data_IF_651936894293
#
_entry.id   IF_651936894293
#
_cell.length_a   1.000
_cell.length_b   1.000
_cell.length_c   1.000
_cell.angle_alpha   90.00
_cell.angle_beta   90.00
_cell.angle_gamma   90.00
#
_symmetry.space_group_name_H-M   'P 1'
#
loop_
_entity.id
_entity.type
_entity.pdbx_description
1 polymer ?
#
# COMPACT_ATOMS: atom_id res chain seq x y z
N UNK A 1 -0.49 -11.84 17.15
CA UNK A 1 -0.34 -13.31 18.03
C UNK A 1 -1.10 -14.78 17.87
N UNK A 2 -2.23 -14.23 17.67
CA UNK A 2 -3.42 -15.38 17.57
C UNK A 2 -2.77 -15.87 16.24
N UNK A 3 -2.87 -15.46 14.96
CA UNK A 3 -2.26 -15.93 13.89
C UNK A 3 -1.27 -17.00 13.81
N UNK A 4 0.02 -16.33 14.68
CA UNK A 4 0.76 -17.48 14.26
C UNK A 4 0.54 -18.84 15.70
N UNK A 5 0.45 -18.52 16.98
CA UNK A 5 -0.29 -19.35 17.84
C UNK A 5 -1.40 -20.50 17.45
N UNK A 6 -2.23 -20.05 16.56
CA UNK A 6 -3.12 -20.91 16.07
C UNK A 6 -2.60 -21.65 14.92
N UNK A 7 -1.73 -21.00 13.72
CA UNK A 7 -1.38 -21.65 12.43
C UNK A 7 -0.31 -22.91 13.06
N UNK A 8 0.86 -22.55 14.11
CA UNK A 8 1.53 -23.39 14.44
C UNK A 8 0.91 -24.57 15.02
N UNK A 9 -0.33 -24.43 16.25
CA UNK A 9 -1.03 -25.40 16.43
C UNK A 9 -1.43 -26.41 15.92
N UNK A 10 -1.89 -25.77 14.41
CA UNK A 10 -2.60 -26.44 13.54
C UNK A 10 -1.51 -27.33 12.90
N UNK A 11 -0.27 -26.53 12.39
CA UNK A 11 0.62 -27.79 11.90
C UNK A 11 0.83 -28.50 12.58
N UNK A 12 1.25 -28.26 13.70
CA UNK A 12 1.46 -29.60 14.70
C UNK A 12 0.74 -30.39 14.80
N UNK A 13 -0.32 -30.15 14.90
CA UNK A 13 -1.74 -31.30 14.90
C UNK A 13 -1.92 -32.33 13.81
N UNK A 14 -1.40 -31.55 12.75
CA UNK A 14 -1.52 -32.47 11.57
C UNK A 14 -0.46 -32.47 10.22
N UNK A 15 0.88 -32.64 11.11
CA UNK A 15 1.96 -32.69 10.05
C UNK A 15 1.64 -32.96 8.72
N UNK A 16 0.91 -34.58 8.65
CA UNK A 16 0.57 -34.51 6.87
C UNK A 16 0.34 -33.97 6.46
N UNK A 17 -1.07 -33.00 6.65
CA UNK A 17 -1.98 -32.13 6.08
C UNK A 17 -1.13 -30.74 5.29
N UNK A 18 0.26 -30.45 5.73
CA UNK A 18 1.13 -29.46 5.37
C UNK A 18 2.55 -30.03 5.50
N UNK A 19 2.90 -31.24 4.58
CA UNK A 19 3.97 -31.82 4.14
C UNK A 19 5.18 -31.52 5.56
N UNK A 20 4.26 -31.82 6.66
CA UNK A 20 5.36 -31.82 7.77
C UNK A 20 6.29 -30.10 7.82
N UNK A 21 5.82 -29.63 7.11
CA UNK A 21 6.13 -27.94 7.06
C UNK A 21 5.98 -27.11 8.48
N UNK A 22 6.93 -26.22 9.21
CA UNK A 22 6.71 -25.41 10.06
C UNK A 22 5.58 -24.10 9.27
N UNK A 23 4.86 -23.96 9.76
CA UNK A 23 3.61 -22.54 9.45
C UNK A 23 4.08 -21.31 9.72
N UNK A 24 5.30 -20.87 10.89
CA UNK A 24 5.74 -19.51 11.24
C UNK A 24 7.55 -20.08 10.77
N UNK A 25 7.57 -19.09 9.88
CA UNK A 25 9.34 -19.17 8.99
C UNK A 25 9.65 -17.41 8.83
N UNK A 26 10.61 -17.41 9.03
CA UNK A 26 11.16 -15.71 8.40
C UNK A 26 10.81 -15.22 7.36
N UNK A 27 10.76 -16.02 6.09
CA UNK A 27 9.51 -15.42 4.93
C UNK A 27 7.92 -15.52 5.08
N UNK A 28 7.28 -15.99 5.94
CA UNK A 28 6.17 -16.40 6.37
C UNK A 28 5.86 -15.16 7.02
N UNK A 29 6.91 -14.92 7.73
CA UNK A 29 6.49 -13.53 8.81
C UNK A 29 6.77 -11.87 8.06
N UNK A 30 7.82 -12.34 7.18
CA UNK A 30 7.71 -11.27 6.58
C UNK A 30 6.68 -10.78 5.27
N UNK A 31 6.22 -11.51 5.25
CA UNK A 31 5.14 -11.93 3.91
C UNK A 31 3.90 -11.20 5.01
N UNK A 32 3.43 -11.48 6.34
CA UNK A 32 2.62 -11.12 6.98
C UNK A 32 2.94 -9.64 7.44
N UNK A 33 3.98 -9.14 7.73
CA UNK A 33 4.19 -7.98 8.12
C UNK A 33 4.25 -6.87 7.06
N UNK A 34 4.69 -6.89 5.86
CA UNK A 34 4.50 -6.56 4.76
C UNK A 34 2.44 -6.41 4.47
N UNK A 35 2.06 -7.56 4.43
CA UNK A 35 0.98 -7.53 4.40
C UNK A 35 -0.19 -6.50 5.17
N UNK A 36 0.44 -6.72 6.42
CA UNK A 36 -0.23 -5.76 7.73
C UNK A 36 0.23 -4.59 7.87
N UNK A 37 0.90 -4.10 7.01
CA UNK A 37 1.88 -2.39 6.61
C UNK A 37 1.00 -2.13 5.39
N UNK A 38 0.99 -2.81 4.69
CA UNK A 38 0.52 -1.78 3.31
C UNK A 38 -0.82 -2.01 3.51
N UNK A 39 -1.43 -2.83 3.80
CA UNK A 39 -3.15 -2.63 4.33
C UNK A 39 -3.38 -1.92 5.15
N UNK A 40 -2.83 -1.47 6.26
CA UNK A 40 -2.51 -0.17 7.28
C UNK A 40 -2.66 1.26 6.43
N UNK A 41 -1.29 1.25 5.41
CA UNK A 41 -1.01 2.61 4.45
C UNK A 41 -2.23 2.74 3.73
N UNK A 42 -2.99 1.62 3.07
CA UNK A 42 -4.46 1.86 2.54
C UNK A 42 -4.94 2.59 3.28
N UNK A 43 -5.25 2.23 4.04
CA UNK A 43 -6.49 2.68 5.68
C UNK A 43 -6.22 3.89 5.79
N UNK A 44 -5.16 4.45 6.11
CA UNK A 44 -4.32 5.74 6.77
C UNK A 44 -4.58 6.47 5.49
N UNK A 45 -3.81 6.31 4.53
CA UNK A 45 -4.17 7.10 2.92
C UNK A 45 -5.47 7.15 2.81
N UNK A 46 -6.64 6.50 2.37
CA UNK A 46 -8.06 6.61 1.91
C UNK A 46 -8.42 7.48 3.09
N UNK A 47 -8.40 7.26 4.37
CA UNK A 47 -8.94 7.94 5.31
C UNK A 47 -8.66 9.54 5.46
N UNK A 48 -7.01 9.61 5.48
CA UNK A 48 -6.67 11.17 5.38
C UNK A 48 -6.73 11.86 4.07
N UNK A 49 -6.95 11.39 3.30
CA UNK A 49 -7.91 12.20 1.54
C UNK A 49 -9.10 12.45 1.96
N UNK A 50 -9.71 11.47 2.41
CA UNK A 50 -10.98 11.80 2.71
C UNK A 50 -11.06 13.47 3.72
N UNK A 51 -10.52 12.61 5.18
CA UNK A 51 -10.34 14.12 6.15
C UNK A 51 -9.87 15.44 5.39
N UNK A 52 -9.21 14.70 4.47
CA UNK A 52 -8.06 16.47 3.58
C UNK A 52 -9.21 17.32 2.65
N UNK A 53 -9.95 16.67 1.86
CA UNK A 53 -11.19 17.98 1.83
C UNK A 53 -12.35 18.23 2.64
N UNK A 54 -12.48 17.57 3.84
CA UNK A 54 -13.24 18.08 4.48
C UNK A 54 -13.13 19.29 5.28
N UNK A 55 -11.98 19.75 5.26
CA UNK A 55 -11.03 20.59 5.43
C UNK A 55 -11.00 21.06 7.34
N UNK A 56 -10.84 22.22 7.79
CA UNK A 56 -11.10 22.72 9.34
C UNK A 56 -11.98 21.49 10.48
N UNK A 57 -12.75 21.10 9.63
CA UNK A 57 -14.32 20.17 10.62
C UNK A 57 -13.35 18.88 10.89
N UNK A 58 -12.64 18.65 10.18
CA UNK A 58 -11.60 17.07 10.18
C UNK A 58 -10.22 17.07 10.34
N UNK A 59 -9.73 18.34 10.74
CA UNK A 59 -8.25 18.32 10.88
C UNK A 59 -7.66 17.55 12.04
N UNK A 60 -8.72 17.89 13.11
CA UNK A 60 -7.84 16.56 14.16
C UNK A 60 -7.68 15.05 14.08
N UNK A 61 -8.43 14.76 13.00
CA UNK A 61 -9.05 13.09 12.49
C UNK A 61 -7.97 12.88 11.13
N UNK A 62 -7.57 14.21 10.40
CA UNK A 62 -6.41 14.12 9.83
C UNK A 62 -4.80 13.96 10.52
N UNK A 63 -4.77 15.25 11.15
CA UNK A 63 -3.42 14.53 11.71
C UNK A 63 -3.35 13.93 12.31
N UNK A 64 -4.16 12.53 13.02
CA UNK A 64 -4.39 11.54 13.53
C UNK A 64 -3.79 10.72 12.35
N UNK A 65 -4.61 10.58 11.58
CA UNK A 65 -4.08 9.83 10.02
C UNK A 65 -2.94 9.69 9.80
N UNK A 66 -2.78 11.31 9.76
CA UNK A 66 -1.16 11.60 8.86
C UNK A 66 -0.45 11.05 9.67
N UNK A 67 -0.07 10.96 11.03
CA UNK A 67 0.76 10.35 11.92
C UNK A 67 0.96 9.33 12.10
N UNK A 68 -0.22 8.35 11.70
CA UNK A 68 -0.20 6.92 11.80
C UNK A 68 0.10 6.58 10.54
N UNK A 69 -0.09 7.10 9.44
CA UNK A 69 0.39 7.03 8.05
C UNK A 69 2.17 7.05 8.09
N UNK A 70 2.43 7.99 8.32
CA UNK A 70 4.13 8.35 8.69
C UNK A 70 4.63 7.53 9.71
N UNK A 71 3.91 6.66 10.79
CA UNK A 71 4.32 5.48 11.87
C UNK A 71 4.45 4.03 10.79
N UNK A 72 3.29 4.12 10.10
CA UNK A 72 3.32 2.97 9.12
C UNK A 72 4.24 3.17 7.82
N UNK A 73 4.40 4.13 6.84
CA UNK A 73 5.68 4.62 6.23
C UNK A 73 7.09 4.28 7.04
N UNK A 74 7.37 4.57 8.27
CA UNK A 74 8.66 4.19 9.17
C UNK A 74 8.78 2.63 9.48
N UNK A 75 7.97 1.81 9.54
CA UNK A 75 7.50 0.79 9.89
C UNK A 75 8.17 0.02 8.13
N UNK A 76 7.50 0.25 7.43
CA UNK A 76 7.80 -0.34 6.46
C UNK A 76 9.42 -0.49 6.02
N UNK A 77 9.67 0.79 5.88
CA UNK A 77 10.73 1.53 5.25
C UNK A 77 12.01 0.67 6.10
N UNK A 78 11.42 0.24 7.59
CA UNK A 78 12.23 -0.45 8.70
C UNK A 78 12.32 -2.13 8.28
N UNK A 79 11.16 -2.53 7.73
CA UNK A 79 11.03 -4.34 6.70
C UNK A 79 11.67 -4.00 5.73
N UNK A 80 11.89 -2.71 5.00
CA UNK A 80 12.72 -3.08 3.58
C UNK A 80 14.76 -3.06 3.74
N UNK A 81 14.57 -2.02 4.94
CA UNK A 81 15.87 -2.14 5.11
C UNK A 81 16.01 -3.45 6.06
N UNK A 82 15.56 -3.81 6.42
CA UNK A 82 15.83 -5.54 7.08
C UNK A 82 16.83 -6.47 6.10
N UNK A 83 15.77 -5.95 4.71
CA UNK A 83 16.34 -7.24 3.73
C UNK A 83 17.57 -6.38 2.70
N UNK A 84 17.20 -4.93 2.48
CA UNK A 84 18.23 -4.24 1.05
C UNK A 84 19.02 -3.38 2.21
N UNK A 85 19.19 -3.50 3.27
CA UNK A 85 20.18 -2.35 4.38
C UNK A 85 19.55 -0.71 3.78
N UNK A 86 20.67 -0.05 4.25
CA UNK A 86 20.41 1.60 4.39
C UNK A 86 20.16 2.29 3.03
N UNK A 87 20.55 1.90 1.93
CA UNK A 87 20.61 2.51 0.93
C UNK A 87 19.61 2.22 -0.32
N UNK A 88 19.44 1.20 0.33
CA UNK A 88 17.65 0.53 -0.08
C UNK A 88 16.33 1.15 0.10
N UNK A 89 16.89 1.40 1.74
CA UNK A 89 15.55 1.70 2.52
C UNK A 89 15.65 3.29 2.01
N UNK A 90 16.88 3.75 2.27
CA UNK A 90 16.56 5.32 1.83
C UNK A 90 16.10 5.92 0.54
N UNK A 91 16.56 5.34 -0.65
CA UNK A 91 15.40 5.35 -1.84
C UNK A 91 14.29 4.79 -2.08
N UNK A 92 13.77 3.69 -1.11
CA UNK A 92 12.48 3.90 -0.58
C UNK A 92 11.43 4.53 -0.51
N UNK A 93 12.16 4.70 0.96
CA UNK A 93 11.82 6.00 1.92
C UNK A 93 11.11 7.10 1.30
N UNK A 94 12.63 7.97 0.42
CA UNK A 94 12.09 8.52 -0.40
C UNK A 94 11.13 8.82 -1.41
N UNK A 95 10.82 7.95 -2.33
CA UNK A 95 9.56 7.38 -3.57
C UNK A 95 8.65 7.15 -2.49
N UNK A 96 8.51 6.75 -1.05
CA UNK A 96 7.69 6.12 -0.66
C UNK A 96 6.67 7.45 -0.40
N UNK A 97 7.43 8.35 0.09
CA UNK A 97 7.11 9.66 1.20
C UNK A 97 6.58 10.38 -0.31
N UNK A 98 7.27 10.91 -1.30
CA UNK A 98 7.09 11.58 -2.72
C UNK A 98 6.05 10.61 -3.16
N UNK A 99 5.35 10.07 -3.43
CA UNK A 99 3.80 9.60 -3.95
C UNK A 99 3.15 9.65 -2.72
N UNK A 100 3.01 9.31 -1.65
CA UNK A 100 2.13 10.22 -0.72
C UNK A 100 1.69 11.52 -0.83
N UNK A 101 2.74 12.03 -1.12
CA UNK A 101 2.76 13.59 -1.33
C UNK A 101 1.76 13.83 -2.22
N UNK A 102 1.97 13.45 -3.02
CA UNK A 102 1.19 12.89 -4.55
C UNK A 102 -0.09 12.83 -4.55
N UNK A 103 -0.59 12.02 -3.93
CA UNK A 103 -2.06 11.97 -3.74
C UNK A 103 -2.65 13.07 -2.58
N UNK A 104 -1.88 13.88 -1.60
CA UNK A 104 -2.39 15.55 -0.86
C UNK A 104 -2.39 16.20 -1.94
N UNK A 105 -1.63 16.29 -3.41
CA UNK A 105 -1.80 17.33 -3.66
C UNK A 105 -2.81 17.01 -4.87
N UNK A 106 -3.49 16.18 -5.24
CA UNK A 106 -4.41 15.58 -5.59
C UNK A 106 -5.78 15.81 -5.09
N UNK A 107 -5.56 15.95 -3.52
CA UNK A 107 -6.65 16.34 -2.51
C UNK A 107 -6.68 17.65 -2.72
N UNK A 108 -6.05 18.10 -2.10
CA UNK A 108 -5.73 19.75 -2.62
C UNK A 108 -6.11 20.63 -3.50
N UNK A 109 -5.58 19.79 -4.82
CA UNK A 109 -6.08 20.67 -6.25
C UNK A 109 -8.08 20.19 -6.20
N UNK A 110 -8.13 18.88 -5.72
CA UNK A 110 -9.66 18.82 -5.89
C UNK A 110 -10.55 20.12 -5.06
N UNK A 111 -9.94 20.13 -3.66
CA UNK A 111 -10.66 21.31 -2.95
C UNK A 111 -10.48 22.96 -3.58
N UNK A 112 -9.66 23.11 -4.32
CA UNK A 112 -9.24 24.43 -4.93
C UNK A 112 -10.13 24.32 -6.64
N UNK A 113 -10.72 22.86 -6.83
CA UNK A 113 -11.24 23.21 -8.01
C UNK A 113 -10.73 23.05 -9.32
N UNK A 114 -9.20 22.87 -9.24
CA UNK A 114 -8.05 23.07 -9.66
C UNK A 114 -7.89 22.18 -10.44
N UNK A 115 -8.54 21.76 -12.03
CA UNK A 115 -8.41 20.74 -12.18
C UNK A 115 -6.93 20.58 -13.34
N UNK A 116 -6.09 21.64 -13.39
CA UNK A 116 -4.24 21.40 -14.21
C UNK A 116 -3.29 20.82 -12.76
N UNK A 117 -3.92 21.30 -11.64
CA UNK A 117 -3.32 21.09 -10.37
C UNK A 117 -3.31 19.22 -10.25
N UNK A 118 -5.02 19.07 -10.68
CA UNK A 118 -5.32 17.65 -10.74
C UNK A 118 -4.60 16.39 -11.56
N UNK A 119 -4.17 17.20 -12.66
CA UNK A 119 -3.56 16.43 -13.75
C UNK A 119 -2.00 16.44 -13.53
N UNK A 120 -1.79 17.26 -13.08
CA UNK A 120 0.13 17.33 -12.36
C UNK A 120 -0.02 16.45 -11.77
N UNK A 121 -0.59 16.38 -10.35
CA UNK A 121 -0.33 15.38 -9.33
C UNK A 121 -0.71 13.62 -10.01
N UNK A 122 -1.55 13.36 -11.09
CA UNK A 122 -1.74 12.25 -11.74
C UNK A 122 -0.77 12.22 -12.53
N UNK A 123 0.02 13.10 -12.98
CA UNK A 123 1.13 12.64 -14.32
C UNK A 123 2.31 12.53 -12.99
N UNK A 124 2.41 12.98 -11.75
CA UNK A 124 3.73 12.51 -10.93
C UNK A 124 3.03 11.48 -10.68
N UNK A 125 2.14 10.62 -10.19
CA UNK A 125 1.57 9.45 -9.83
C UNK A 125 2.50 8.24 -11.04
N UNK A 126 1.97 8.74 -12.30
CA UNK A 126 2.44 7.92 -13.39
C UNK A 126 3.86 8.10 -13.01
N UNK A 127 4.22 9.09 -13.05
CA UNK A 127 6.10 8.97 -13.33
C UNK A 127 6.67 7.94 -12.06
N UNK A 128 6.13 8.46 -11.32
CA UNK A 128 6.34 7.61 -9.69
C UNK A 128 6.00 5.90 -10.25
N UNK A 129 5.20 5.27 -10.78
CA UNK A 129 4.67 4.11 -11.16
C UNK A 129 6.22 3.44 -12.23
N UNK A 130 6.53 4.49 -13.07
CA UNK A 130 7.49 4.06 -14.16
C UNK A 130 8.67 3.99 -13.00
N UNK A 131 9.46 4.86 -12.29
CA UNK A 131 10.74 4.86 -11.69
C UNK A 131 10.36 3.51 -10.64
N UNK A 132 9.60 3.53 -9.78
CA UNK A 132 9.06 2.52 -8.43
C UNK A 132 9.55 1.08 -8.98
N UNK A 133 8.55 0.53 -10.16
CA UNK A 133 8.99 -0.12 -10.71
C UNK A 133 9.93 -1.03 -11.50
N UNK A 134 10.95 0.17 -11.79
CA UNK A 134 12.20 -0.43 -12.32
C UNK A 134 12.65 -0.31 -11.35
N UNK A 135 12.95 0.01 -10.07
CA UNK A 135 13.53 -0.04 -8.62
C UNK A 135 13.31 -1.43 -7.63
N UNK A 136 12.04 -1.50 -7.58
CA UNK A 136 11.50 -3.01 -7.37
C UNK A 136 12.43 -3.82 -7.95
N UNK A 137 12.25 -3.97 -9.56
CA UNK A 137 12.82 -4.81 -10.60
C UNK A 137 14.32 -4.71 -10.13
N UNK A 138 15.03 -3.61 -10.20
CA UNK A 138 16.45 -4.05 -9.85
C UNK A 138 16.76 -4.44 -8.77
N UNK A 139 15.80 -4.11 -7.31
CA UNK A 139 15.76 -4.48 -6.03
C UNK A 139 16.09 -6.12 -5.59
N UNK A 140 14.75 -6.64 -6.53
CA UNK A 140 14.85 -7.81 -6.96
C UNK A 140 15.17 -8.94 -7.45
N UNK A 141 16.32 -8.54 -8.11
CA UNK A 141 17.05 -8.90 -9.18
C UNK A 141 16.27 -9.47 -9.93
N UNK A 142 15.11 -8.94 -10.65
CA UNK A 142 14.64 -9.68 -11.71
C UNK A 142 13.59 -10.34 -11.57
N UNK A 143 13.38 -10.85 -10.24
CA UNK A 143 12.22 -11.86 -9.40
C UNK A 143 10.86 -11.45 -9.41
N UNK A 144 10.78 -9.94 -9.52
CA UNK A 144 10.10 -9.16 -9.80
C UNK A 144 9.61 -8.33 -10.84
N UNK A 145 8.86 -7.97 -11.78
CA UNK A 145 9.36 -7.23 -13.24
C UNK A 145 8.46 -5.92 -13.48
N UNK A 146 9.52 -5.14 -13.84
CA UNK A 146 9.07 -4.12 -14.08
C UNK A 146 7.18 -3.63 -14.07
N UNK A 147 7.05 -4.42 -15.10
CA UNK A 147 5.47 -4.68 -15.87
C UNK A 147 4.78 -4.67 -14.54
N UNK A 148 5.40 -5.90 -13.73
CA UNK A 148 3.89 -6.64 -12.92
C UNK A 148 3.41 -5.58 -11.68
N UNK A 149 4.54 -4.88 -11.39
CA UNK A 149 4.69 -3.76 -10.63
C UNK A 149 4.02 -2.67 -10.54
N UNK A 150 4.51 -2.20 -12.13
CA UNK A 150 3.63 -1.36 -12.98
C UNK A 150 2.02 -1.32 -12.68
N UNK A 151 1.56 -2.37 -13.31
CA UNK A 151 0.10 -2.79 -13.60
C UNK A 151 -0.63 -2.52 -12.05
N UNK A 152 -0.29 -2.97 -11.33
CA UNK A 152 -0.33 -3.45 -9.79
C UNK A 152 -0.63 -1.83 -9.26
N UNK A 153 0.58 -0.78 -9.04
CA UNK A 153 0.18 0.41 -9.08
C UNK A 153 -0.42 1.22 -9.72
N UNK A 154 -1.14 1.13 -11.28
CA UNK A 154 -1.77 1.71 -11.60
C UNK A 154 -3.30 0.73 -11.07
N UNK A 155 -3.32 0.13 -10.60
CA UNK A 155 -5.09 -0.42 -10.44
C UNK A 155 -5.12 0.15 -8.85
N UNK A 156 -3.83 -0.23 -7.96
CA UNK A 156 -3.66 1.04 -6.61
C UNK A 156 -4.22 2.27 -6.86
N UNK A 157 -3.36 3.39 -7.66
CA UNK A 157 -3.92 4.69 -7.20
C UNK A 157 -5.31 4.33 -7.95
N UNK A 158 -5.53 3.86 -9.33
CA UNK A 158 -7.43 4.36 -9.64
C UNK A 158 -7.98 4.10 -8.47
N UNK A 159 -7.69 2.89 -7.57
CA UNK A 159 -8.68 2.60 -6.56
C UNK A 159 -8.75 3.02 -5.61
N UNK A 160 -7.93 4.04 -4.94
CA UNK A 160 -7.40 5.29 -4.12
C UNK A 160 -8.12 6.42 -4.46
N UNK A 161 -7.61 6.94 -6.22
CA UNK A 161 -7.97 8.24 -6.56
C UNK A 161 -10.24 8.12 -6.39
N UNK A 162 -10.31 6.80 -7.21
CA UNK A 162 -12.16 6.59 -7.26
C UNK A 162 -12.76 6.14 -5.92
N UNK A 163 -12.21 5.90 -5.07
CA UNK A 163 -12.29 5.56 -3.66
C UNK A 163 -12.54 6.90 -3.03
N UNK A 164 -11.59 8.07 -3.48
CA UNK A 164 -11.54 9.52 -2.92
C UNK A 164 -12.88 10.67 -3.73
N UNK A 165 -12.77 10.33 -5.05
CA UNK A 165 -13.72 10.93 -6.27
C UNK A 165 -15.00 10.73 -5.59
N UNK A 166 -15.42 9.10 -5.57
CA UNK A 166 -16.76 8.95 -5.01
C UNK A 166 -17.20 8.99 -3.85
N UNK A 167 -15.86 9.65 -2.88
CA UNK A 167 -16.42 10.07 -1.60
C UNK A 167 -16.60 11.55 -1.75
N UNK A 168 -16.32 12.23 -2.14
CA UNK A 168 -16.32 13.68 -2.38
C UNK A 168 -17.55 14.14 -2.98
N UNK A 169 -18.25 12.70 -4.33
CA UNK A 169 -19.58 13.01 -4.46
C UNK A 169 -20.36 13.07 -4.14
N UNK A 170 -20.36 12.20 -2.78
CA UNK A 170 -21.04 11.87 -2.04
C UNK A 170 -21.76 10.35 -2.26
N UNK A 171 -21.02 9.66 -3.06
CA UNK A 171 -21.26 7.86 -3.50
C UNK A 171 -20.80 7.23 -2.24
N UNK A 172 -20.87 6.73 -1.38
CA UNK A 172 -20.43 5.75 -0.28
C UNK A 172 -20.07 4.86 -0.69
N UNK A 173 -21.56 3.76 -1.10
CA UNK A 173 -20.73 2.79 -1.50
C UNK A 173 -19.97 2.60 -2.39
N UNK A 174 -20.17 3.20 -3.25
CA UNK A 174 -18.82 3.12 -4.54
C UNK A 174 -17.67 3.37 -3.96
N UNK A 175 -17.46 4.21 -3.11
CA UNK A 175 -15.95 5.08 -1.76
C UNK A 175 -15.67 3.69 -0.96
N UNK A 176 -17.14 2.92 -0.84
CA UNK A 176 -16.55 1.87 0.18
C UNK A 176 -15.88 0.43 -0.86
N UNK A 177 -16.64 0.46 -2.14
CA UNK A 177 -16.21 -0.57 -3.19
C UNK A 177 -14.49 -0.47 -3.28
N UNK A 178 -13.98 0.38 -3.59
CA UNK A 178 -12.99 0.83 -4.19
C UNK A 178 -11.86 0.72 -3.13
N UNK A 179 -12.61 1.27 -1.93
CA UNK A 179 -11.47 1.19 -0.78
C UNK A 179 -11.33 -0.53 -0.24
N UNK A 180 -12.36 -1.16 -0.37
CA UNK A 180 -12.11 -2.62 -0.13
C UNK A 180 -11.84 -3.62 -1.35
N UNK A 181 -11.79 -3.15 -2.27
CA UNK A 181 -10.87 -3.43 -3.68
C UNK A 181 -9.47 -2.93 -3.38
N UNK A 182 -8.55 -1.88 -2.96
CA UNK A 182 -7.76 -1.74 -2.75
C UNK A 182 -7.12 -2.26 -1.37
N UNK A 183 -7.79 -2.51 -0.63
CA UNK A 183 -7.46 -3.49 0.71
C UNK A 183 -6.80 -5.06 0.34
N UNK A 184 -7.61 -5.19 -0.35
CA UNK A 184 -7.73 -6.80 -1.08
C UNK A 184 -6.63 -7.22 -2.19
N UNK A 185 -6.05 -6.31 -2.75
CA UNK A 185 -5.16 -5.79 -4.14
C UNK A 185 -3.80 -6.90 -3.69
N UNK A 186 -3.64 -6.73 -2.50
CA UNK A 186 -2.14 -7.61 -1.41
C UNK A 186 -2.59 -8.91 -2.13
N UNK A 187 -3.44 -9.53 -1.78
CA UNK A 187 -3.88 -11.05 -1.69
C UNK A 187 -4.33 -11.32 -2.82
N UNK A 188 -4.81 -10.52 -3.82
CA UNK A 188 -4.95 -11.05 -5.56
C UNK A 188 -3.18 -11.04 -5.86
N UNK A 189 -2.51 -10.14 -5.63
CA UNK A 189 -1.38 -10.20 -6.49
C UNK A 189 -0.42 -11.16 -5.96
N UNK A 190 -0.53 -11.31 -4.65
CA UNK A 190 0.70 -12.49 -4.18
C UNK A 190 -0.28 -14.28 -4.50
N UNK A 191 -1.32 -14.12 -4.80
CA UNK A 191 -2.09 -15.46 -5.47
C UNK A 191 -1.98 -15.72 -6.70
N UNK A 192 -1.84 -14.38 -8.01
CA UNK A 192 -1.30 -14.39 -8.97
C UNK A 192 -0.07 -14.73 -9.44
N UNK A 193 1.57 -14.66 -8.63
CA UNK A 193 2.64 -14.89 -8.71
C UNK A 193 2.91 -16.51 -7.82
N UNK A 194 1.77 -16.79 -7.18
CA UNK A 194 2.24 -18.16 -6.61
C UNK A 194 2.00 -19.41 -7.58
N UNK A 195 0.91 -18.99 -8.52
CA UNK A 195 0.54 -19.88 -9.96
C UNK A 195 1.74 -20.27 -10.48
N UNK A 196 2.86 -19.11 -10.63
CA UNK A 196 4.02 -19.03 -11.81
C UNK A 196 4.73 -20.30 -11.22
N UNK A 197 5.07 -20.76 -10.16
CA UNK A 197 6.18 -21.84 -9.67
C UNK A 197 5.49 -23.23 -9.03
#
# INVERSE_FOLDING_TARGET
MTAKGLSSAIADQFPDKFDNTMAVTPASDLRATLNDLLSGHVAFAVTAMQNGIEGEESMEIFEANAAQLNENTGKLTAAIKSVYGEEGAATFDKMWNDHIGYFVDYVKATAAEDEAAKQTALDELSQYREDFSAFMETATNGNLTADAVSEELQTHVNQLISSFDAYETGNYDEAYNQFSAAMLMQETFQQRYLVQL
#
